data_IF_655831711021
#
_entry.id   IF_655831711021
#
_cell.length_a   1.000
_cell.length_b   1.000
_cell.length_c   1.000
_cell.angle_alpha   90.00
_cell.angle_beta   90.00
_cell.angle_gamma   90.00
#
_symmetry.space_group_name_H-M   'P 1'
#
loop_
_entity.id
_entity.type
_entity.pdbx_description
1 polymer ?
#
# COMPACT_ATOMS: atom_id res chain seq x y z
N UNK A 1 -3.77 2.92 -15.53
CA UNK A 1 -3.80 2.50 -14.82
C UNK A 1 -2.44 2.73 -13.57
N UNK A 2 -1.22 2.35 -14.54
CA UNK A 2 0.39 2.82 -14.02
C UNK A 2 0.51 4.12 -14.03
N UNK A 3 0.47 4.53 -15.69
CA UNK A 3 0.39 5.63 -15.97
C UNK A 3 -0.15 7.15 -15.14
N UNK A 4 -1.41 6.47 -14.60
CA UNK A 4 -1.90 7.45 -13.39
C UNK A 4 -1.17 7.47 -12.15
N UNK A 5 -0.62 6.04 -11.62
CA UNK A 5 0.26 6.57 -10.57
C UNK A 5 1.79 7.32 -11.12
N UNK A 6 2.39 7.35 -12.07
CA UNK A 6 3.45 7.98 -12.45
C UNK A 6 3.33 9.08 -12.75
N UNK A 7 1.85 9.30 -12.99
CA UNK A 7 1.45 11.04 -13.19
C UNK A 7 0.90 11.94 -11.86
N UNK A 8 0.31 11.39 -10.85
CA UNK A 8 -0.39 11.51 -9.58
C UNK A 8 0.19 11.25 -8.52
N UNK A 9 1.36 10.65 -8.40
CA UNK A 9 2.27 9.71 -7.13
C UNK A 9 2.30 11.44 -6.59
N UNK A 10 2.02 11.49 -5.53
CA UNK A 10 1.96 12.50 -4.07
C UNK A 10 3.11 11.77 -3.47
N UNK A 11 3.49 10.26 -3.17
CA UNK A 11 4.23 9.84 -2.26
C UNK A 11 5.74 9.02 -3.71
N UNK A 12 7.02 10.24 -3.69
CA UNK A 12 8.09 9.42 -4.08
C UNK A 12 9.11 9.36 -3.08
N UNK A 13 9.48 8.21 -3.29
CA UNK A 13 11.07 7.75 -2.22
C UNK A 13 11.98 7.89 -3.40
N UNK A 14 13.36 8.45 -3.55
CA UNK A 14 14.56 8.12 -3.85
C UNK A 14 14.90 6.87 -3.70
N UNK A 15 15.45 5.73 -4.68
CA UNK A 15 16.30 4.68 -4.30
C UNK A 15 17.92 5.20 -5.01
N UNK A 16 18.65 3.49 -4.57
CA UNK A 16 19.99 3.70 -5.03
C UNK A 16 19.69 4.09 -6.56
N UNK A 17 20.54 4.02 -7.36
CA UNK A 17 20.88 4.17 -8.25
C UNK A 17 19.72 4.79 -9.22
N UNK A 18 19.55 5.42 -9.13
CA UNK A 18 18.49 6.59 -10.07
C UNK A 18 17.36 6.40 -9.73
N UNK A 19 16.63 5.36 -9.35
CA UNK A 19 15.85 4.92 -8.72
C UNK A 19 14.38 5.87 -8.30
N UNK A 20 13.17 5.89 -8.81
CA UNK A 20 12.01 6.60 -7.39
C UNK A 20 10.81 5.40 -7.61
N UNK A 21 10.65 5.02 -5.95
CA UNK A 21 9.93 4.65 -5.86
C UNK A 21 8.32 5.62 -5.60
N UNK A 22 7.17 5.40 -6.35
CA UNK A 22 5.97 5.98 -6.65
C UNK A 22 4.85 5.17 -6.08
N UNK A 23 4.01 5.72 -5.40
CA UNK A 23 2.60 5.22 -4.98
C UNK A 23 1.66 6.85 -4.54
N UNK A 24 0.38 6.34 -5.16
CA UNK A 24 -0.52 7.33 -4.51
C UNK A 24 -1.06 7.07 -3.54
N UNK A 25 -1.37 7.88 -2.42
CA UNK A 25 -2.03 8.06 -1.18
C UNK A 25 -3.35 7.64 -1.06
N UNK A 26 -4.43 7.21 -0.53
CA UNK A 26 -5.84 7.41 -0.23
C UNK A 26 -6.43 8.61 -0.48
N UNK A 27 -5.81 9.85 0.33
CA UNK A 27 -6.38 11.13 0.15
C UNK A 27 -5.74 11.88 -0.61
N UNK A 28 -4.86 11.34 -1.45
CA UNK A 28 -4.60 12.06 -3.02
C UNK A 28 -5.48 11.63 -4.15
N UNK A 29 -6.21 10.15 -4.32
CA UNK A 29 -7.15 9.91 -4.61
C UNK A 29 -8.25 10.59 -4.72
N UNK A 30 -8.68 10.50 -3.40
CA UNK A 30 -10.07 11.24 -3.23
C UNK A 30 -10.12 12.75 -3.52
N UNK A 31 -9.02 13.19 -3.59
CA UNK A 31 -8.62 14.65 -3.85
C UNK A 31 -8.74 14.59 -5.62
N UNK A 32 -8.18 13.60 -6.25
CA UNK A 32 -7.94 13.50 -7.60
C UNK A 32 -9.32 13.14 -8.51
N UNK A 33 -11.07 12.45 -7.39
CA UNK A 33 -11.43 12.03 -7.73
C UNK A 33 -12.94 13.30 -7.65
N UNK A 34 -12.30 14.24 -6.72
CA UNK A 34 -13.54 15.52 -6.18
C UNK A 34 -12.82 16.45 -7.61
N UNK A 35 -11.75 15.87 -8.42
CA UNK A 35 -11.25 17.46 -9.20
C UNK A 35 -11.85 16.42 -10.93
N UNK A 36 -12.16 15.54 -10.76
CA UNK A 36 -12.96 14.81 -12.03
C UNK A 36 -11.43 14.17 -12.80
N UNK A 37 -10.74 14.22 -11.87
CA UNK A 37 -9.18 13.68 -12.80
C UNK A 37 -8.87 12.20 -12.81
N UNK A 38 -9.53 11.42 -12.02
CA UNK A 38 -9.64 10.00 -11.55
C UNK A 38 -11.42 9.61 -11.23
N UNK A 39 -11.61 8.65 -11.62
CA UNK A 39 -12.31 7.96 -12.07
C UNK A 39 -13.29 7.07 -10.50
N UNK A 40 -14.22 6.67 -10.41
CA UNK A 40 -14.63 5.98 -8.91
C UNK A 40 -14.10 4.37 -8.89
N UNK A 41 -13.45 4.13 -9.66
CA UNK A 41 -12.86 2.30 -9.31
C UNK A 41 -11.09 3.14 -9.19
N UNK A 42 -10.91 4.46 -8.91
CA UNK A 42 -9.59 4.55 -8.82
C UNK A 42 -8.63 4.31 -7.27
N UNK A 43 -9.62 4.00 -6.67
CA UNK A 43 -9.26 3.35 -5.09
C UNK A 43 -8.09 2.06 -5.30
N UNK A 44 -8.43 1.23 -6.42
CA UNK A 44 -7.19 0.49 -6.23
C UNK A 44 -5.29 1.00 -6.62
N UNK A 45 -5.92 2.10 -6.90
CA UNK A 45 -4.16 2.89 -7.59
C UNK A 45 -3.30 2.89 -5.74
N UNK A 46 -4.09 2.75 -4.66
CA UNK A 46 -3.56 2.73 -3.65
C UNK A 46 -2.53 1.45 -3.61
N UNK A 47 -3.60 0.62 -4.00
CA UNK A 47 -2.31 -0.78 -3.82
C UNK A 47 -1.34 -0.96 -4.71
N UNK A 48 -0.89 -0.05 -5.54
CA UNK A 48 0.21 -0.31 -6.95
C UNK A 48 1.28 0.21 -6.25
N UNK A 49 2.64 -0.25 -6.00
CA UNK A 49 3.87 0.25 -6.18
C UNK A 49 4.52 0.68 -7.14
N UNK A 50 4.89 1.64 -7.77
CA UNK A 50 6.02 1.57 -9.45
C UNK A 50 7.28 2.07 -8.92
N UNK A 51 8.13 1.27 -9.65
CA UNK A 51 9.64 1.69 -9.48
C UNK A 51 10.06 2.40 -10.90
N UNK A 52 10.57 3.19 -11.03
CA UNK A 52 10.62 4.38 -12.17
C UNK A 52 11.91 4.43 -12.19
N UNK A 53 12.67 4.46 -13.46
CA UNK A 53 13.98 5.05 -13.42
C UNK A 53 13.69 6.53 -14.17
N UNK A 54 14.01 7.78 -13.59
CA UNK A 54 13.75 8.74 -13.77
C UNK A 54 14.59 9.61 -15.00
N UNK A 55 16.04 8.62 -15.25
CA UNK A 55 16.86 9.40 -16.03
C UNK A 55 16.59 8.28 -17.82
N UNK A 56 15.90 7.30 -17.44
CA UNK A 56 15.91 7.02 -18.79
C UNK A 56 14.15 6.97 -19.28
N UNK A 57 13.30 7.36 -18.21
CA UNK A 57 12.01 7.57 -18.52
C UNK A 57 10.91 6.35 -18.23
N UNK A 58 11.30 4.86 -17.68
CA UNK A 58 10.99 3.79 -17.68
C UNK A 58 10.55 3.16 -16.17
N UNK A 59 9.34 2.69 -16.49
CA UNK A 59 9.04 1.44 -15.40
C UNK A 59 9.84 0.44 -15.27
N UNK A 60 10.36 0.28 -13.90
CA UNK A 60 11.40 -0.94 -13.88
C UNK A 60 10.47 -1.68 -13.29
N UNK A 61 9.66 -1.96 -12.41
CA UNK A 61 8.95 -2.32 -11.78
C UNK A 61 7.22 -2.40 -11.40
N UNK A 62 6.45 -2.98 -11.38
CA UNK A 62 5.16 -2.37 -10.90
C UNK A 62 4.55 -3.55 -10.00
N UNK A 63 4.17 -3.27 -8.65
CA UNK A 63 4.07 -4.67 -7.65
C UNK A 63 2.37 -4.09 -7.34
N UNK A 64 1.89 -5.23 -7.16
CA UNK A 64 -0.17 -4.88 -6.29
C UNK A 64 0.21 -5.42 -5.15
N UNK A 65 0.18 -4.55 -4.27
CA UNK A 65 0.42 -4.61 -3.04
C UNK A 65 -1.01 -5.12 -2.14
N UNK A 66 -2.10 -5.10 -2.67
CA UNK A 66 -3.29 -5.55 -2.07
C UNK A 66 -3.24 -7.15 -1.82
N UNK A 67 -2.50 -7.69 -2.30
CA UNK A 67 -2.30 -9.34 -1.97
C UNK A 67 -0.95 -9.40 -0.68
N UNK A 68 -0.51 -8.34 -0.56
CA UNK A 68 0.48 -8.39 0.74
C UNK A 68 -0.32 -7.30 2.01
N UNK A 69 -1.49 -6.64 1.67
CA UNK A 69 -2.37 -6.17 2.54
C UNK A 69 -3.09 -7.08 3.49
N UNK A 70 -3.88 -8.16 2.58
CA UNK A 70 -3.98 -9.14 2.92
C UNK A 70 -3.63 -10.30 3.60
N UNK A 71 -2.67 -10.42 3.14
CA UNK A 71 -1.73 -11.20 3.82
C UNK A 71 -0.82 -10.66 5.45
N UNK A 72 -0.96 -9.49 5.40
CA UNK A 72 -0.58 -8.95 7.11
C UNK A 72 -1.52 -8.91 7.80
N UNK A 73 -2.96 -8.85 7.19
CA UNK A 73 -4.10 -8.26 7.85
C UNK A 73 -4.55 -10.40 8.43
N UNK A 74 -4.56 -11.18 7.65
CA UNK A 74 -4.66 -12.14 7.99
C UNK A 74 -3.63 -12.92 9.72
N UNK A 75 -2.14 -12.07 9.08
CA UNK A 75 -1.59 -12.24 10.07
C UNK A 75 -1.59 -11.55 11.72
N UNK A 76 -2.34 -10.61 11.23
CA UNK A 76 -2.47 -9.82 12.36
C UNK A 76 -3.93 -10.53 13.09
N UNK A 77 -4.76 -11.10 12.65
CA UNK A 77 -6.16 -11.59 12.85
C UNK A 77 -5.38 -13.35 13.48
N UNK A 78 -4.02 -13.75 13.17
CA UNK A 78 -3.83 -14.72 13.99
C UNK A 78 -2.96 -14.46 15.26
N UNK A 79 -2.37 -13.31 15.22
CA UNK A 79 -1.52 -12.46 16.44
C UNK A 79 -2.73 -12.06 17.66
N UNK A 80 -4.28 -11.96 17.39
CA UNK A 80 -5.14 -11.64 17.93
C UNK A 80 -5.39 -12.96 18.84
N UNK A 81 -4.84 -14.00 18.57
CA UNK A 81 -5.43 -15.46 18.85
C UNK A 81 -4.56 -16.01 19.99
N UNK A 82 -3.41 -15.62 20.16
CA UNK A 82 -2.43 -15.42 21.10
C UNK A 82 -2.17 -14.21 22.24
N UNK A 83 -3.24 -13.74 22.47
CA UNK A 83 -3.01 -12.24 23.73
C UNK A 83 -2.74 -12.74 24.82
N UNK A 84 -2.33 -11.96 25.94
CA UNK A 84 -2.19 -12.02 27.24
C UNK A 84 -3.46 -12.71 28.16
N UNK A 85 -4.27 -12.78 27.78
CA UNK A 85 -5.69 -13.20 28.29
C UNK A 85 -5.66 -14.87 27.90
N UNK A 86 -5.22 -15.48 26.47
CA UNK A 86 -4.99 -16.45 26.04
C UNK A 86 -4.29 -17.84 27.02
N UNK A 87 -3.15 -16.96 27.75
CA UNK A 87 -2.29 -17.23 28.41
C UNK A 87 -2.38 -17.44 30.29
N UNK A 88 -3.58 -16.60 30.50
CA UNK A 88 -4.27 -17.20 31.65
C UNK A 88 -4.43 -18.43 32.59
N UNK A 89 -3.67 -18.64 33.49
CA UNK A 89 -3.72 -19.56 34.10
C UNK A 89 -5.59 -20.22 34.50
N UNK A 90 -5.81 -21.19 33.89
CA UNK A 90 -7.62 -21.79 34.36
C UNK A 90 -7.52 -21.56 36.06
N UNK A 91 -6.74 -21.65 36.72
CA UNK A 91 -7.23 -22.21 38.15
C UNK A 91 -6.22 -21.27 39.17
N UNK A 92 -7.22 -20.47 39.38
CA UNK A 92 -7.19 -19.86 40.78
C UNK A 92 -8.92 -19.86 41.76
N UNK A 93 -8.61 -21.51 41.82
CA UNK A 93 -10.16 -21.73 42.82
C UNK A 93 -9.43 -22.02 43.92
N UNK A 94 -9.67 -21.32 44.92
CA UNK A 94 -9.54 -21.78 46.20
C UNK A 94 -8.73 -21.50 47.22
#
# INVERSE_FOLDING_TARGET
MIDQVITHADIAVRQSGGRLKLRISPEMIEALQAQGKLGAEAHRLADLTVIWDEAEGQVLTVRDDARLRDAAARWADWDALFDEDSFRPLHAAA
#
